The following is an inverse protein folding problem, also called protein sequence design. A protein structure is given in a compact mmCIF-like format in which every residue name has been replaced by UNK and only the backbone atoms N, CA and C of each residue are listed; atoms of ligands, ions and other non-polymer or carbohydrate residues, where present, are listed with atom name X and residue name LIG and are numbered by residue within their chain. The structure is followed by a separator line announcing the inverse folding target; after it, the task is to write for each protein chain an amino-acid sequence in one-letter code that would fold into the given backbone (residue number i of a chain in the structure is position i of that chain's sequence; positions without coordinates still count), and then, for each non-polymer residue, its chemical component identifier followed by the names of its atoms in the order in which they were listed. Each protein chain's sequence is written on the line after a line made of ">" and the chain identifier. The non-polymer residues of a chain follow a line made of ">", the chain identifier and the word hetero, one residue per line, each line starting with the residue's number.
data_IF_626117645428
#
_entry.id   IF_626117645428
#
_cell.length_a   1.000
_cell.length_b   1.000
_cell.length_c   1.000
_cell.angle_alpha   90.00
_cell.angle_beta   90.00
_cell.angle_gamma   90.00
#
_symmetry.space_group_name_H-M   'P 1'
#
loop_
_entity.id
_entity.type
_entity.pdbx_description
1 polymer ?
#
# COMPACT_ATOMS: atom_id res chain seq x y z
N UNK A 1 21.04 -19.81 3.17
CA UNK A 1 19.61 -19.98 2.79
C UNK A 1 19.37 -19.87 1.24
N UNK A 2 18.35 -20.47 0.75
CA UNK A 2 18.89 -20.81 -0.94
C UNK A 2 17.58 -19.40 -1.09
N UNK A 3 18.49 -18.64 -2.22
CA UNK A 3 18.42 -17.46 -2.68
C UNK A 3 16.77 -17.16 -2.99
N UNK A 4 15.95 -18.46 -3.54
CA UNK A 4 14.81 -18.03 -3.95
C UNK A 4 14.01 -18.13 -3.02
N UNK A 5 14.42 -18.57 -1.33
CA UNK A 5 13.52 -18.43 -0.63
C UNK A 5 13.56 -17.24 0.49
N UNK A 6 14.61 -16.81 0.35
CA UNK A 6 15.12 -15.33 0.96
C UNK A 6 14.27 -14.37 0.27
N UNK A 7 13.99 -14.62 -1.63
CA UNK A 7 13.37 -13.31 -1.87
C UNK A 7 12.11 -13.45 -1.97
N UNK A 8 11.50 -14.85 -1.60
CA UNK A 8 9.79 -15.27 -1.34
C UNK A 8 9.62 -14.35 0.13
N UNK A 9 10.34 -14.96 0.86
CA UNK A 9 10.59 -13.95 2.43
C UNK A 9 11.04 -12.31 2.78
N UNK A 10 11.17 -11.85 1.26
CA UNK A 10 11.74 -10.25 1.74
C UNK A 10 10.38 -9.98 1.11
N UNK A 11 9.70 -10.48 -0.20
CA UNK A 11 8.31 -9.86 -0.77
C UNK A 11 7.52 -10.29 0.56
N UNK A 12 7.57 -11.17 0.93
CA UNK A 12 6.70 -11.27 2.16
C UNK A 12 6.64 -10.50 3.37
N UNK A 13 7.49 -10.08 3.56
CA UNK A 13 7.93 -8.87 4.84
C UNK A 13 7.38 -8.01 4.14
N UNK A 14 8.14 -7.35 3.22
CA UNK A 14 7.18 -5.94 2.55
C UNK A 14 5.98 -5.79 2.26
N UNK A 15 5.23 -6.94 1.89
CA UNK A 15 3.47 -7.26 1.98
C UNK A 15 3.10 -7.18 3.53
N UNK A 16 3.88 -7.64 4.48
CA UNK A 16 3.27 -7.18 5.68
C UNK A 16 3.09 -5.97 6.14
N UNK A 17 4.19 -5.51 5.95
CA UNK A 17 4.84 -4.29 6.49
C UNK A 17 4.08 -2.77 5.73
N UNK A 18 3.52 -3.09 4.57
CA UNK A 18 3.37 -2.06 3.48
C UNK A 18 1.53 -2.53 4.28
N UNK A 19 1.07 -3.30 3.98
CA UNK A 19 -0.26 -3.84 5.18
C UNK A 19 -0.69 -3.53 6.40
N UNK A 20 0.21 -3.44 7.36
CA UNK A 20 0.02 -2.90 8.65
C UNK A 20 -0.11 -1.32 8.94
N UNK A 21 0.73 -0.94 7.55
CA UNK A 21 1.46 0.29 7.84
C UNK A 21 -0.35 0.99 7.45
N UNK A 22 -0.61 0.28 6.42
CA UNK A 22 -2.35 1.10 5.76
C UNK A 22 -3.31 1.21 6.62
N UNK A 23 -2.97 -0.24 7.77
CA UNK A 23 -4.05 -0.68 8.70
C UNK A 23 -4.13 0.54 9.94
N UNK A 24 -2.45 1.08 10.12
CA UNK A 24 -2.17 2.38 11.24
C UNK A 24 -3.06 3.79 10.43
N UNK A 25 -2.92 3.99 9.23
CA UNK A 25 -3.29 5.00 8.66
C UNK A 25 -5.04 5.37 8.51
N UNK A 26 -5.75 4.14 8.67
CA UNK A 26 -6.90 3.78 8.55
C UNK A 26 -7.35 4.34 10.27
N UNK A 27 -7.00 3.29 10.69
CA UNK A 27 -6.54 3.82 12.76
C UNK A 27 -6.73 5.07 13.18
N UNK A 28 -5.33 5.79 12.66
CA UNK A 28 -5.70 7.38 12.52
C UNK A 28 -6.14 8.23 11.87
N UNK A 29 -6.90 7.86 10.90
CA UNK A 29 -8.18 8.74 10.51
C UNK A 29 -9.48 9.00 10.74
N UNK A 30 -9.32 7.79 11.56
CA UNK A 30 -10.93 7.31 12.49
C UNK A 30 -10.61 7.48 14.08
N UNK A 31 -9.84 7.28 14.52
CA UNK A 31 -9.50 7.32 15.91
C UNK A 31 -8.98 8.57 16.65
N UNK A 32 -8.26 9.09 15.96
CA UNK A 32 -6.81 10.22 16.22
C UNK A 32 -7.57 11.75 15.73
N UNK A 33 -7.97 11.26 14.01
CA UNK A 33 -8.04 12.47 13.49
C UNK A 33 -9.64 12.79 13.45
N UNK A 34 -10.28 12.10 13.67
CA UNK A 34 -11.67 11.80 14.11
C UNK A 34 -12.15 11.57 12.38
N UNK A 35 -13.37 11.23 12.07
CA UNK A 35 -14.02 11.14 10.57
C UNK A 35 -14.18 12.63 10.19
N UNK A 36 -14.74 13.28 10.84
CA UNK A 36 -15.16 14.74 10.60
C UNK A 36 -14.24 15.73 10.32
N UNK A 37 -12.77 15.42 11.29
CA UNK A 37 -11.44 15.82 11.56
C UNK A 37 -10.49 15.56 10.10
N UNK A 38 -10.86 14.10 9.47
CA UNK A 38 -10.30 13.92 8.26
C UNK A 38 -11.23 14.42 7.28
N UNK A 39 -12.37 14.55 7.48
CA UNK A 39 -13.13 15.05 5.85
C UNK A 39 -13.00 16.63 6.24
N UNK A 40 -12.78 17.84 6.97
CA UNK A 40 -12.16 19.12 7.02
C UNK A 40 -10.41 18.94 6.47
N UNK A 41 -9.81 18.31 7.10
CA UNK A 41 -8.71 18.00 6.30
C UNK A 41 -8.58 18.35 4.99
N UNK A 42 -9.28 17.03 4.08
CA UNK A 42 -9.73 17.17 2.81
C UNK A 42 -9.84 18.19 2.27
N UNK A 43 -11.19 19.27 2.94
CA UNK A 43 -11.34 20.33 2.41
C UNK A 43 -10.33 21.44 2.77
N UNK A 44 -9.80 21.72 3.37
CA UNK A 44 -8.80 22.40 3.71
C UNK A 44 -7.50 22.38 2.76
N UNK A 45 -7.22 21.21 1.63
CA UNK A 45 -6.41 21.18 0.99
C UNK A 45 -7.18 21.36 -0.37
N UNK A 46 -8.19 21.78 -0.49
CA UNK A 46 -8.88 21.51 -1.59
C UNK A 46 -9.37 20.66 -2.28
N UNK A 47 -9.47 19.48 -1.66
CA UNK A 47 -10.07 18.11 -2.31
C UNK A 47 -11.78 18.64 -1.37
N UNK A 48 -12.75 17.35 -2.36
CA UNK A 48 -13.88 17.24 -1.79
C UNK A 48 -14.18 16.20 -0.62
N UNK A 49 -14.45 16.73 0.95
CA UNK A 49 -14.70 16.27 1.87
C UNK A 49 -14.81 14.62 1.37
N UNK A 50 -15.83 14.12 0.64
CA UNK A 50 -16.54 12.36 0.54
C UNK A 50 -14.54 11.83 0.10
N UNK A 51 -14.02 12.19 -0.57
CA UNK A 51 -12.90 11.59 -0.87
C UNK A 51 -12.22 10.94 0.48
N UNK A 52 -12.04 11.87 1.65
CA UNK A 52 -12.09 10.96 3.24
C UNK A 52 -12.68 9.65 3.40
N UNK A 53 -13.90 9.54 3.07
CA UNK A 53 -14.07 8.03 3.07
C UNK A 53 -13.28 7.05 2.30
N UNK A 54 -13.12 7.57 0.88
CA UNK A 54 -12.90 6.62 -0.28
C UNK A 54 -11.43 5.92 0.37
N UNK A 55 -11.02 7.33 1.07
CA UNK A 55 -9.43 7.32 0.99
C UNK A 55 -9.65 6.06 2.43
N UNK A 56 -9.99 5.81 2.96
CA UNK A 56 -10.53 5.18 4.07
C UNK A 56 -10.77 3.73 3.82
N UNK A 57 -11.55 3.62 2.87
CA UNK A 57 -12.11 2.60 2.11
C UNK A 57 -10.52 1.97 1.12
N UNK A 58 -10.00 2.12 0.37
CA UNK A 58 -9.00 2.07 -0.16
C UNK A 58 -7.84 1.61 1.21
N UNK A 59 -7.37 2.52 1.98
CA UNK A 59 -6.39 1.64 2.39
C UNK A 59 -7.10 0.87 3.55
N UNK A 60 -8.17 0.19 3.85
CA UNK A 60 -8.54 -1.13 4.84
C UNK A 60 -8.70 -1.88 3.73
N UNK A 61 -8.99 -1.87 2.44
CA UNK A 61 -9.15 -2.47 1.72
C UNK A 61 -7.91 -3.52 0.84
N UNK A 62 -7.24 -2.02 0.71
CA UNK A 62 -6.01 -2.62 0.06
C UNK A 62 -4.86 -3.31 1.38
N UNK A 63 -4.79 -2.42 2.79
CA UNK A 63 -3.92 -3.01 3.38
C UNK A 63 -3.98 -4.60 4.19
N UNK A 64 -5.66 -5.10 4.28
CA UNK A 64 -6.00 -6.11 4.31
C UNK A 64 -5.92 -7.00 3.59
N UNK A 65 -6.22 -6.98 2.21
CA UNK A 65 -5.57 -7.48 0.81
C UNK A 65 -4.45 -7.87 1.29
N UNK A 66 -3.13 -6.83 1.00
CA UNK A 66 -1.86 -7.55 1.35
C UNK A 66 -1.40 -8.24 2.44
N UNK A 67 -2.49 -7.60 4.09
CA UNK A 67 -1.84 -8.99 4.92
C UNK A 67 -1.88 -10.31 4.14
N UNK A 68 -3.47 -10.49 3.70
CA UNK A 68 -3.54 -11.53 3.55
C UNK A 68 -3.68 -12.43 2.26
N UNK A 69 -2.32 -11.52 1.55
CA UNK A 69 -1.47 -12.21 -0.23
C UNK A 69 -2.33 -12.46 -0.77
N UNK A 70 -3.77 -11.30 -1.12
CA UNK A 70 -4.86 -11.95 -2.03
C UNK A 70 -4.64 -10.67 -2.97
N UNK A 71 -4.81 -10.72 -4.11
CA UNK A 71 -4.21 -9.55 -5.48
C UNK A 71 -3.18 -9.39 -5.52
N UNK A 72 -1.98 -9.68 -4.47
CA UNK A 72 -0.95 -8.95 -4.35
C UNK A 72 -0.17 -7.84 -5.46
N UNK A 73 -0.21 -8.40 -6.57
CA UNK A 73 0.25 -7.04 -7.76
C UNK A 73 -0.77 -6.25 -8.11
N UNK A 74 -1.77 -6.71 -8.00
CA UNK A 74 -3.11 -5.57 -8.76
C UNK A 74 -3.01 -4.55 -7.18
N UNK A 75 -3.30 -5.31 -6.21
CA UNK A 75 -3.31 -4.24 -5.11
C UNK A 75 -2.54 -3.52 -4.82
N UNK A 76 -0.93 -3.79 -5.09
CA UNK A 76 0.29 -2.71 -5.05
C UNK A 76 -0.19 -1.74 -6.11
N UNK A 77 -0.78 -2.17 -7.60
CA UNK A 77 -0.24 -1.41 -8.59
C UNK A 77 -1.83 -0.46 -8.22
N UNK A 78 -2.68 -0.57 -7.33
CA UNK A 78 -3.96 0.29 -6.95
C UNK A 78 -3.72 1.47 -6.35
N UNK A 79 -2.79 0.66 -4.90
CA UNK A 79 -2.49 1.51 -3.61
C UNK A 79 -1.15 2.50 -4.69
N UNK A 80 -0.34 2.06 -5.35
CA UNK A 80 0.77 2.96 -5.86
C UNK A 80 0.36 4.09 -6.62
N UNK A 81 -0.90 3.62 -7.26
CA UNK A 81 -1.78 4.86 -8.64
C UNK A 81 -2.07 5.91 -6.95
N UNK A 82 -3.02 5.42 -6.21
CA UNK A 82 -3.43 6.22 -4.29
C UNK A 82 -2.15 7.25 -4.09
N UNK A 83 -0.76 5.86 -3.92
CA UNK A 83 0.09 6.98 -3.31
C UNK A 83 0.55 8.08 -4.27
N UNK A 84 0.93 7.70 -5.30
CA UNK A 84 1.30 9.05 -6.35
C UNK A 84 0.25 10.07 -5.89
N UNK A 85 -1.02 9.84 -5.62
CA UNK A 85 -1.87 11.32 -5.39
C UNK A 85 -1.83 12.05 -4.16
N UNK A 86 -1.24 10.84 -3.42
CA UNK A 86 -0.53 11.64 -2.14
C UNK A 86 0.59 12.21 -1.85
N UNK A 87 1.79 11.70 -2.72
CA UNK A 87 3.05 12.67 -3.49
C UNK A 87 2.73 13.90 -4.06
N UNK A 88 1.60 13.70 -4.94
CA UNK A 88 1.15 15.00 -5.40
C UNK A 88 0.57 15.93 -4.57
N UNK A 89 -0.42 15.77 -3.34
CA UNK A 89 -0.79 16.47 -2.53
C UNK A 89 0.21 16.90 -1.20
N UNK A 90 1.40 16.44 -1.14
CA UNK A 90 2.50 17.12 -0.35
C UNK A 90 3.53 17.41 -0.97
N UNK A 91 3.23 17.07 -2.22
CA UNK A 91 4.43 18.44 -3.42
C UNK A 91 4.54 19.74 -2.72
N UNK A 92 3.53 20.65 -2.40
CA UNK A 92 3.99 21.87 -2.25
C UNK A 92 4.87 22.05 -0.84
N UNK A 93 4.42 21.14 -0.23
CA UNK A 93 5.26 21.30 1.59
C UNK A 93 6.65 21.31 1.49
N UNK A 94 7.22 20.92 0.56
CA UNK A 94 8.30 20.36 0.29
C UNK A 94 9.34 19.24 0.57
N UNK A 95 10.28 18.62 0.41
CA UNK A 95 10.92 17.29 0.29
C UNK A 95 11.04 16.96 1.50
N UNK A 96 11.20 16.92 2.78
CA UNK A 96 11.47 16.52 4.01
C UNK A 96 10.31 16.28 4.63
N UNK A 97 9.97 14.67 5.85
CA UNK A 97 9.00 14.74 6.34
C UNK A 97 8.39 15.45 7.61
N UNK A 98 9.63 16.22 7.99
CA UNK A 98 9.85 17.19 8.90
C UNK A 98 9.15 18.63 8.42
N UNK A 99 9.15 19.12 7.05
CA UNK A 99 8.54 20.44 6.45
C UNK A 99 7.31 20.06 6.86
N UNK A 100 6.97 21.79 7.27
CA UNK A 100 5.37 22.04 7.50
C UNK A 100 4.22 21.40 6.69
N UNK A 101 3.18 20.50 7.78
CA UNK A 101 2.03 19.50 6.90
C UNK A 101 2.93 18.56 6.32
N UNK A 102 4.14 18.26 6.61
CA UNK A 102 4.72 17.08 5.77
C UNK A 102 5.06 17.20 4.46
N UNK A 103 6.41 16.48 4.20
CA UNK A 103 6.72 16.56 2.74
C UNK A 103 6.48 15.30 1.95
N UNK A 104 7.02 15.36 0.49
CA UNK A 104 6.51 14.36 -0.05
C UNK A 104 7.19 13.47 -0.03
N UNK A 105 8.44 12.83 0.62
CA UNK A 105 10.16 11.94 1.07
C UNK A 105 9.26 10.90 1.10
N UNK A 106 8.61 10.70 2.27
CA UNK A 106 8.05 9.40 2.72
C UNK A 106 6.96 9.16 1.57
N UNK A 107 5.91 9.39 1.40
CA UNK A 107 5.19 8.98 0.32
C UNK A 107 5.56 8.73 -0.88
N UNK A 108 6.66 8.97 -1.49
CA UNK A 108 7.65 8.64 -2.39
C UNK A 108 8.19 7.59 -2.50
N UNK A 109 8.85 7.35 -1.14
CA UNK A 109 9.34 6.12 -0.55
C UNK A 109 8.15 4.87 -0.75
N UNK A 110 7.51 5.39 -0.01
CA UNK A 110 6.12 4.39 0.07
C UNK A 110 5.57 3.56 -1.15
N UNK A 111 5.77 4.83 -1.97
CA UNK A 111 4.79 4.57 -3.91
C UNK A 111 6.02 4.09 -4.28
N UNK A 112 7.30 3.98 -4.35
CA UNK A 112 8.43 2.55 -4.66
C UNK A 112 8.27 1.56 -3.80
N UNK A 113 8.03 1.54 -3.06
CA UNK A 113 7.98 0.34 -1.92
C UNK A 113 6.63 -0.32 -2.52
N UNK A 114 5.55 0.10 -2.60
CA UNK A 114 4.66 -0.56 -3.55
C UNK A 114 4.88 -0.89 -4.79
N UNK A 115 5.70 -0.10 -5.87
CA UNK A 115 6.02 -0.69 -7.35
C UNK A 115 6.94 -1.83 -7.01
N UNK A 116 7.69 -1.73 -6.31
CA UNK A 116 8.65 -3.42 -5.67
C UNK A 116 8.04 -4.11 -5.42
N UNK A 117 7.01 -3.89 -4.19
CA UNK A 117 5.67 -5.48 -4.26
C UNK A 117 4.99 -6.03 -5.30
N UNK A 118 4.32 -4.85 -6.45
CA UNK A 118 3.96 -5.08 -7.46
C UNK A 118 4.51 -6.23 -8.67
N UNK A 119 6.21 -5.83 -8.37
CA UNK A 119 7.22 -6.92 -9.09
C UNK A 119 7.43 -7.88 -8.43
N UNK A 120 7.88 -8.08 -7.41
CA UNK A 120 8.06 -9.41 -6.61
C UNK A 120 7.06 -10.28 -6.38
N UNK A 121 5.40 -9.76 -6.43
CA UNK A 121 4.45 -10.31 -5.77
C UNK A 121 4.15 -11.03 -4.47
N UNK A 122 3.58 -11.50 -3.95
CA UNK A 122 2.92 -12.24 -3.43
C UNK A 122 3.99 -12.54 -2.12
N UNK A 123 4.90 -13.47 -2.42
CA UNK A 123 6.20 -14.29 -1.98
C UNK A 123 5.34 -15.58 -1.07
N UNK A 124 5.66 -15.71 -0.11
CA UNK A 124 5.53 -17.02 0.64
C UNK A 124 4.46 -16.73 1.56
N UNK A 125 3.29 -17.96 2.36
CA UNK A 125 2.24 -17.78 3.24
C UNK A 125 0.92 -16.55 2.65
N UNK A 126 0.82 -16.59 0.64
CA UNK A 126 -0.08 -15.87 0.50
C UNK A 126 -1.45 -16.91 0.59
N UNK A 127 -2.78 -16.28 1.01
CA UNK A 127 -3.96 -16.92 0.50
C UNK A 127 -4.02 -17.06 -0.59
N UNK A 128 -3.98 -16.09 -1.64
CA UNK A 128 -4.24 -15.91 -2.75
C UNK A 128 -3.68 -16.77 -3.59
N UNK A 129 -2.61 -17.96 -3.53
CA UNK A 129 -2.00 -18.40 -4.00
C UNK A 129 -1.20 -18.34 -5.08
N UNK A 130 0.18 -18.74 -5.44
CA UNK A 130 0.94 -18.85 -6.64
C UNK A 130 -0.19 -19.55 -7.78
N UNK A 131 -1.42 -19.26 -7.94
CA UNK A 131 -1.84 -20.33 -9.33
C UNK A 131 -1.33 -20.19 -10.35
N UNK A 132 -0.57 -19.07 -10.84
CA UNK A 132 0.29 -19.58 -11.72
C UNK A 132 1.27 -19.73 -12.08
N UNK A 133 2.57 -20.22 -10.97
CA UNK A 133 3.68 -21.52 -10.60
C UNK A 133 2.85 -22.96 -10.74
N UNK A 134 1.60 -22.93 -10.17
CA UNK A 134 1.26 -24.64 -10.26
C UNK A 134 0.96 -24.64 -11.54
N UNK A 135 0.65 -24.30 -12.41
CA UNK A 135 -0.11 -24.33 -13.64
C UNK A 135 1.06 -24.43 -14.51
N UNK A 136 2.08 -23.70 -14.12
CA UNK A 136 3.35 -23.69 -15.02
C UNK A 136 4.25 -24.99 -14.22
N UNK A 137 3.99 -25.51 -12.99
CA UNK A 137 4.98 -26.97 -12.69
C UNK A 137 3.81 -27.90 -13.92
N UNK A 138 2.58 -28.15 -13.66
CA UNK A 138 1.47 -29.31 -14.26
C UNK A 138 1.93 -29.19 -16.08
N UNK A 139 2.07 -27.96 -16.58
CA UNK A 139 2.76 -28.19 -18.34
C UNK A 139 3.92 -28.20 -18.09
N UNK A 140 4.82 -28.51 -17.42
CA UNK A 140 6.18 -29.14 -17.66
C UNK A 140 6.38 -30.70 -16.92
N UNK A 141 5.59 -31.21 -16.81
CA UNK A 141 5.30 -32.44 -16.31
C UNK A 141 4.32 -33.75 -17.21
N UNK A 142 3.99 -32.56 -18.16
CA UNK A 142 3.43 -33.29 -19.40
C UNK A 142 3.52 -33.39 -20.61
#
# INVERSE_FOLDING_TARGET
>A
MNPNRSAELGATLLRLVLGVLYLIHVGQKIFVFTLPGTVQFFVSIGLPGWLAYVTIAIELVGGLALLGGIQVRVVSLVLLVFMLGVVHTHFPNGFGFDSPHGGWEYPAFWAAALAVQALVGAGAYALGGNRAAAKAGVQRAA
#
